data_IF_889299702873
#
_entry.id   IF_889299702873
#
_cell.length_a   1.000
_cell.length_b   1.000
_cell.length_c   1.000
_cell.angle_alpha   90.00
_cell.angle_beta   90.00
_cell.angle_gamma   90.00
#
_symmetry.space_group_name_H-M   'P 1'
#
loop_
_entity.id
_entity.type
_entity.pdbx_description
1 polymer ?
#
# COMPACT_ATOMS: atom_id res chain seq x y z
N UNK A 1 101.67 -11.09 9.97
CA UNK A 1 100.70 -10.52 10.96
C UNK A 1 99.46 -10.09 10.13
N UNK A 2 98.77 -11.00 9.99
CA UNK A 2 97.52 -10.35 9.49
C UNK A 2 96.03 -10.19 10.62
N UNK A 3 95.88 -9.24 10.20
CA UNK A 3 94.54 -8.46 11.18
C UNK A 3 93.36 -9.34 10.38
N UNK A 4 92.49 -9.61 11.06
CA UNK A 4 91.20 -10.15 10.75
C UNK A 4 90.03 -9.33 11.07
N UNK A 5 89.35 -8.70 10.21
CA UNK A 5 87.99 -7.69 10.31
C UNK A 5 87.08 -8.56 10.09
N UNK A 6 86.70 -8.70 11.35
CA UNK A 6 85.06 -9.59 11.70
C UNK A 6 84.01 -8.58 11.14
N UNK A 7 83.38 -8.60 10.37
CA UNK A 7 82.25 -8.11 9.83
C UNK A 7 80.95 -8.48 10.19
N UNK A 8 80.12 -7.99 11.17
CA UNK A 8 78.56 -8.33 11.79
C UNK A 8 77.60 -8.06 10.68
N UNK A 9 76.59 -8.69 10.62
CA UNK A 9 75.53 -8.36 9.52
C UNK A 9 74.95 -8.22 10.70
N UNK A 10 73.79 -7.26 10.57
CA UNK A 10 72.24 -7.11 11.19
C UNK A 10 71.61 -7.01 10.10
N UNK A 11 70.63 -8.13 10.65
CA UNK A 11 69.67 -9.00 10.00
C UNK A 11 68.44 -7.80 10.42
N UNK A 12 68.08 -6.93 9.65
CA UNK A 12 66.89 -6.20 9.90
C UNK A 12 65.47 -6.86 9.66
N UNK A 13 64.69 -7.79 10.56
CA UNK A 13 63.54 -8.59 10.36
C UNK A 13 62.34 -6.97 10.66
N UNK A 14 62.36 -6.82 8.96
CA UNK A 14 60.75 -5.97 8.89
C UNK A 14 59.57 -7.24 9.25
N UNK A 15 58.84 -6.89 10.08
CA UNK A 15 57.62 -7.64 9.99
C UNK A 15 56.90 -6.44 9.60
N UNK A 16 56.11 -6.77 8.57
CA UNK A 16 55.18 -6.47 7.56
C UNK A 16 53.99 -6.42 8.32
N UNK A 17 53.19 -6.00 9.17
CA UNK A 17 51.64 -5.88 9.79
C UNK A 17 50.66 -5.67 8.87
N UNK A 18 50.74 -7.25 8.04
CA UNK A 18 49.01 -6.91 7.07
C UNK A 18 47.93 -6.77 8.04
N UNK A 19 47.75 -5.35 8.14
CA UNK A 19 46.35 -5.06 8.92
C UNK A 19 45.04 -5.31 7.23
N UNK A 20 44.83 -6.54 7.77
CA UNK A 20 43.79 -6.84 6.45
C UNK A 20 42.23 -5.81 6.89
N UNK A 21 42.24 -4.99 5.80
CA UNK A 21 40.83 -4.30 6.16
C UNK A 21 40.09 -4.92 5.53
N UNK A 22 38.91 -5.75 6.52
CA UNK A 22 37.80 -6.56 6.14
C UNK A 22 36.70 -5.41 5.30
N UNK A 23 37.03 -5.08 4.06
CA UNK A 23 36.02 -4.26 3.37
C UNK A 23 34.94 -5.03 3.24
N UNK A 24 33.79 -5.03 4.38
CA UNK A 24 32.40 -5.72 4.07
C UNK A 24 31.98 -4.44 3.26
N UNK A 25 32.43 -4.50 1.41
CA UNK A 25 31.47 -4.27 0.49
C UNK A 25 30.60 -5.09 0.68
N UNK A 26 29.04 -4.93 1.22
CA UNK A 26 28.10 -5.73 0.87
C UNK A 26 27.58 -5.77 -0.48
N UNK A 27 28.52 -7.17 -1.49
CA UNK A 27 28.27 -7.41 -2.42
C UNK A 27 26.67 -8.09 -2.56
N UNK A 28 26.12 -7.47 -3.17
CA UNK A 28 24.73 -7.75 -4.02
C UNK A 28 25.25 -8.60 -4.91
N UNK A 29 25.28 -9.87 -5.42
CA UNK A 29 24.87 -9.78 -7.02
C UNK A 29 25.00 -9.08 -7.86
N UNK A 30 25.32 -8.67 -8.34
CA UNK A 30 25.03 -7.81 -9.82
C UNK A 30 24.27 -8.51 -10.75
N UNK A 31 23.05 -7.71 -10.56
CA UNK A 31 21.50 -8.26 -11.78
C UNK A 31 22.67 -8.07 -13.20
N UNK A 32 23.15 -8.83 -13.42
CA UNK A 32 24.30 -8.80 -15.06
C UNK A 32 23.09 -8.51 -16.19
N UNK A 33 22.31 -8.39 -15.89
CA UNK A 33 21.14 -7.67 -16.96
C UNK A 33 20.82 -6.50 -16.66
N UNK A 34 21.19 -5.29 -17.26
CA UNK A 34 20.71 -3.92 -17.23
C UNK A 34 19.41 -3.88 -18.25
N UNK A 35 18.34 -3.80 -17.94
CA UNK A 35 16.85 -4.04 -18.53
C UNK A 35 16.94 -2.61 -19.38
N UNK A 36 18.15 -1.97 -19.72
CA UNK A 36 18.56 -1.39 -20.54
C UNK A 36 16.90 0.14 -20.08
N UNK A 37 16.98 0.85 -21.40
CA UNK A 37 15.71 1.82 -21.02
C UNK A 37 14.32 1.99 -20.89
N UNK A 38 14.16 0.78 -20.22
CA UNK A 38 12.85 0.36 -19.73
C UNK A 38 11.99 0.92 -18.80
N UNK A 39 10.75 1.77 -19.20
CA UNK A 39 10.45 2.26 -18.51
C UNK A 39 8.76 1.37 -18.31
N UNK A 40 8.47 1.76 -17.37
CA UNK A 40 7.53 0.91 -16.54
C UNK A 40 6.22 2.36 -15.78
N UNK A 41 5.34 2.19 -16.30
CA UNK A 41 4.08 3.28 -15.57
C UNK A 41 3.13 2.61 -14.55
N UNK A 42 3.26 3.24 -13.35
CA UNK A 42 2.61 2.36 -12.37
C UNK A 42 1.34 3.46 -11.85
N UNK A 43 0.37 2.76 -11.94
CA UNK A 43 -0.71 3.49 -11.16
C UNK A 43 -0.74 4.19 -9.64
N UNK A 44 -1.48 5.07 -9.37
CA UNK A 44 -1.39 4.99 -7.62
C UNK A 44 -2.77 5.84 -7.66
N UNK A 45 -3.53 5.15 -6.67
CA UNK A 45 -4.49 5.06 -5.90
C UNK A 45 -4.18 6.39 -5.05
N UNK A 46 -5.58 7.31 -5.34
CA UNK A 46 -5.83 8.40 -3.98
C UNK A 46 -5.62 7.70 -2.79
N UNK A 47 -4.87 7.72 -1.74
CA UNK A 47 -5.22 7.63 -0.21
C UNK A 47 -5.06 8.13 0.47
N UNK A 48 -3.58 9.40 -0.18
CA UNK A 48 -3.15 10.49 0.84
C UNK A 48 -3.18 11.96 0.17
N UNK A 49 -2.93 13.11 0.36
CA UNK A 49 -2.97 14.30 -0.55
C UNK A 49 -1.85 13.93 -1.66
N UNK A 50 -1.62 14.30 -2.47
CA UNK A 50 -1.15 13.96 -3.62
C UNK A 50 0.31 14.29 -3.61
N UNK A 51 0.60 15.28 -2.90
CA UNK A 51 2.11 15.84 -2.91
C UNK A 51 2.78 15.21 -1.50
N UNK A 52 2.20 14.90 -0.66
CA UNK A 52 2.66 13.47 0.60
C UNK A 52 3.06 11.88 -0.26
N UNK A 53 2.23 12.16 -1.06
CA UNK A 53 1.73 10.40 -1.75
C UNK A 53 3.22 10.25 -3.20
N UNK A 54 3.00 11.41 -3.73
CA UNK A 54 4.48 11.94 -4.69
C UNK A 54 5.47 11.61 -3.76
N UNK A 55 5.98 11.99 -2.55
CA UNK A 55 7.53 12.07 -2.14
C UNK A 55 7.69 11.19 -1.66
N UNK A 56 6.71 10.15 -1.27
CA UNK A 56 6.94 8.84 -0.55
C UNK A 56 7.51 7.66 -2.01
N UNK A 57 6.57 7.62 -3.41
CA UNK A 57 6.81 6.99 -4.31
C UNK A 57 8.17 7.65 -4.58
N UNK A 58 8.47 8.48 -5.24
CA UNK A 58 9.87 9.10 -5.64
C UNK A 58 11.09 8.61 -5.16
N UNK A 59 11.19 8.31 -3.65
CA UNK A 59 12.53 7.76 -3.44
C UNK A 59 12.34 6.45 -3.99
N UNK A 60 11.15 5.67 -4.01
CA UNK A 60 11.14 4.24 -4.44
C UNK A 60 11.53 4.31 -5.69
N UNK A 61 11.23 5.12 -6.72
CA UNK A 61 11.59 5.65 -8.13
C UNK A 61 12.95 5.54 -8.23
N UNK A 62 13.32 6.37 -7.61
CA UNK A 62 14.91 6.51 -7.65
C UNK A 62 15.96 5.02 -6.63
N UNK A 63 15.59 4.25 -6.06
CA UNK A 63 15.98 3.16 -5.67
C UNK A 63 15.80 2.01 -6.63
N UNK A 64 14.88 1.68 -7.60
CA UNK A 64 14.58 1.19 -8.26
C UNK A 64 15.88 1.32 -9.50
N UNK A 65 15.52 2.52 -9.49
CA UNK A 65 16.26 2.85 -11.01
C UNK A 65 17.86 2.55 -10.71
N UNK A 66 18.57 2.70 -9.62
CA UNK A 66 19.81 2.40 -8.86
C UNK A 66 20.09 1.07 -8.64
N UNK A 67 19.45 0.36 -8.23
CA UNK A 67 19.48 -0.82 -8.50
C UNK A 67 19.06 -1.81 -9.81
N UNK A 68 17.80 -1.60 -10.59
CA UNK A 68 17.75 -1.96 -11.90
C UNK A 68 18.01 -1.88 -13.06
N UNK A 69 18.64 -0.52 -12.81
CA UNK A 69 18.55 0.69 -14.19
C UNK A 69 17.17 0.82 -15.11
N UNK A 70 16.47 0.65 -14.78
CA UNK A 70 14.84 0.86 -14.83
C UNK A 70 13.89 2.12 -14.52
N UNK A 71 13.39 3.11 -15.12
CA UNK A 71 12.58 3.79 -14.89
C UNK A 71 11.20 3.76 -14.82
N UNK A 72 10.54 3.68 -13.70
CA UNK A 72 9.15 3.82 -12.64
C UNK A 72 8.98 5.15 -13.31
N UNK A 73 7.79 5.01 -13.74
CA UNK A 73 7.14 6.45 -13.65
C UNK A 73 5.61 6.47 -13.06
N UNK A 74 5.36 6.86 -11.99
CA UNK A 74 3.81 7.09 -10.81
C UNK A 74 3.20 7.90 -11.47
N UNK A 75 1.93 7.48 -11.67
CA UNK A 75 0.59 8.17 -12.26
C UNK A 75 -0.48 7.82 -10.79
N UNK A 76 -0.48 9.74 -10.70
CA UNK A 76 -1.82 9.80 -8.92
C UNK A 76 -2.55 9.55 -9.98
N UNK A 77 -3.62 8.66 -9.82
CA UNK A 77 -5.49 8.52 -10.49
C UNK A 77 -5.82 9.61 -9.53
N UNK A 78 -7.27 10.48 -10.27
CA UNK A 78 -7.88 10.96 -9.75
C UNK A 78 -9.04 10.55 -8.66
N UNK A 79 -9.31 9.38 -9.15
CA UNK A 79 -9.91 9.03 -8.23
C UNK A 79 -9.64 7.10 -7.92
N UNK A 80 -10.32 6.54 -6.62
CA UNK A 80 -9.93 4.69 -6.81
C UNK A 80 -11.02 4.37 -8.24
N UNK A 81 -12.17 4.79 -8.19
CA UNK A 81 -12.73 3.76 -9.73
C UNK A 81 -12.08 4.28 -10.99
N UNK A 82 -11.52 4.59 -11.23
CA UNK A 82 -10.58 5.15 -12.42
C UNK A 82 -9.30 3.89 -12.90
N UNK A 83 -8.52 3.20 -12.18
CA UNK A 83 -8.05 2.45 -12.45
C UNK A 83 -7.79 1.30 -13.28
N UNK A 84 -9.16 1.01 -13.35
CA UNK A 84 -9.16 -0.09 -14.59
C UNK A 84 -9.52 0.25 -15.70
N UNK A 85 -9.91 1.75 -15.53
CA UNK A 85 -10.41 1.88 -16.98
C UNK A 85 -8.85 3.01 -17.23
N UNK A 86 -8.12 3.57 -16.67
CA UNK A 86 -6.80 4.29 -16.54
C UNK A 86 -5.61 3.19 -17.44
N UNK A 87 -6.16 2.15 -16.76
CA UNK A 87 -4.90 0.96 -16.76
C UNK A 87 -4.47 0.88 -18.99
N UNK A 88 -5.68 0.65 -19.18
CA UNK A 88 -5.71 0.34 -20.83
C UNK A 88 -5.67 1.53 -21.17
N UNK A 89 -6.48 2.50 -20.98
CA UNK A 89 -5.95 3.65 -22.24
C UNK A 89 -4.93 4.46 -21.78
N UNK A 90 -4.11 4.45 -20.82
CA UNK A 90 -2.83 4.75 -20.75
C UNK A 90 -1.84 3.51 -21.00
N UNK A 91 -1.95 2.73 -21.15
CA UNK A 91 -1.02 1.14 -21.08
C UNK A 91 -0.02 0.85 -20.05
N UNK A 92 -0.67 1.18 -18.50
CA UNK A 92 -0.03 1.21 -17.20
C UNK A 92 0.54 -0.53 -17.71
N UNK A 93 1.84 -0.61 -16.68
CA UNK A 93 2.58 -1.63 -16.49
C UNK A 93 1.79 -2.28 -15.15
N UNK A 94 1.47 -1.64 -13.87
CA UNK A 94 1.01 -2.29 -13.09
C UNK A 94 0.09 -0.85 -12.16
N UNK A 95 0.04 -1.09 -10.85
CA UNK A 95 -0.01 -0.45 -9.89
C UNK A 95 -0.11 -0.49 -8.56
N UNK A 96 -0.08 0.32 -7.64
CA UNK A 96 -0.31 0.11 -6.01
C UNK A 96 -1.96 0.20 -6.33
N UNK A 97 -2.44 -0.79 -5.66
CA UNK A 97 -3.92 -0.98 -5.71
C UNK A 97 -4.49 -1.25 -4.21
N UNK A 98 -5.32 -1.09 -3.53
CA UNK A 98 -5.68 -1.61 -2.56
C UNK A 98 -7.09 -2.76 -2.72
N UNK A 99 -6.83 -3.29 -1.94
CA UNK A 99 -7.81 -4.46 -2.02
C UNK A 99 -9.16 -4.50 -3.14
N UNK A 100 -9.84 -4.22 -2.88
CA UNK A 100 -10.54 -4.27 -3.81
C UNK A 100 -10.46 -3.77 -5.36
N UNK A 101 -9.84 -2.75 -5.17
CA UNK A 101 -9.40 -2.11 -6.69
C UNK A 101 -7.90 -3.51 -7.34
N UNK A 102 -7.44 -4.06 -6.70
CA UNK A 102 -6.58 -4.65 -7.09
C UNK A 102 -7.54 -6.27 -7.80
N UNK A 103 -8.53 -6.65 -6.75
CA UNK A 103 -9.43 -7.22 -6.97
C UNK A 103 -10.58 -7.26 -8.75
N UNK A 104 -10.62 -6.12 -8.77
CA UNK A 104 -11.10 -5.65 -9.77
C UNK A 104 -10.73 -5.78 -11.01
N UNK A 105 -9.29 -4.74 -10.67
CA UNK A 105 -7.75 -5.72 -11.89
C UNK A 105 -7.79 -6.87 -12.19
N UNK A 106 -7.51 -7.74 -11.09
CA UNK A 106 -7.30 -8.71 -11.60
C UNK A 106 -8.00 -9.81 -12.11
N UNK A 107 -9.20 -8.86 -12.00
CA UNK A 107 -10.68 -10.01 -12.97
C UNK A 107 -10.73 -9.36 -14.02
N UNK A 108 -10.80 -7.93 -14.68
CA UNK A 108 -10.88 -7.35 -15.96
C UNK A 108 -9.91 -7.41 -16.24
N UNK A 109 -8.97 -7.31 -15.87
CA UNK A 109 -7.37 -7.19 -16.44
C UNK A 109 -6.49 -7.94 -16.96
N UNK A 110 -6.25 -9.17 -15.65
CA UNK A 110 -5.59 -10.29 -15.25
C UNK A 110 -4.10 -9.63 -14.21
N UNK A 111 -4.07 -8.54 -14.18
CA UNK A 111 -2.95 -8.03 -13.15
C UNK A 111 -2.40 -9.17 -11.85
N UNK A 112 -1.13 -9.43 -11.40
CA UNK A 112 -0.90 -10.38 -10.77
C UNK A 112 -0.25 -9.40 -10.18
N UNK A 113 -0.72 -9.87 -8.61
CA UNK A 113 0.30 -9.11 -7.22
C UNK A 113 1.11 -9.80 -7.09
N UNK A 114 2.72 -8.97 -6.80
CA UNK A 114 3.63 -9.30 -6.27
C UNK A 114 4.35 -9.10 -4.85
N UNK A 115 4.02 -8.01 -4.50
CA UNK A 115 4.42 -7.33 -3.23
C UNK A 115 3.46 -6.65 -2.78
N UNK A 116 3.22 -6.55 -1.20
CA UNK A 116 2.99 -5.73 -0.02
C UNK A 116 3.90 -4.95 0.75
N UNK A 117 3.79 -3.88 1.04
CA UNK A 117 4.42 -3.01 2.00
C UNK A 117 4.10 -3.69 3.68
N UNK A 118 5.25 -3.79 4.21
CA UNK A 118 5.37 -3.58 5.73
C UNK A 118 5.17 -2.56 6.42
N UNK A 119 4.38 -1.72 7.19
CA UNK A 119 3.89 -0.65 7.79
C UNK A 119 5.58 -0.67 8.86
N UNK A 120 5.44 0.35 9.53
CA UNK A 120 6.58 0.54 10.34
C UNK A 120 6.52 -0.06 11.51
N UNK A 121 4.90 0.10 12.25
CA UNK A 121 4.56 -1.54 13.25
C UNK A 121 4.79 -2.32 13.03
N UNK A 122 5.43 -2.69 11.82
CA UNK A 122 5.77 -4.39 11.33
C UNK A 122 4.28 -5.24 11.00
N UNK A 123 3.27 -4.69 10.95
CA UNK A 123 1.68 -4.72 9.58
C UNK A 123 1.95 -4.87 8.66
N UNK A 124 1.15 -5.88 7.54
CA UNK A 124 1.05 -5.73 6.67
C UNK A 124 -0.40 -5.80 6.14
N UNK A 125 -1.38 -5.61 6.78
CA UNK A 125 -2.51 -5.49 6.87
C UNK A 125 -3.24 -4.18 7.46
N UNK A 126 -4.38 -4.70 6.94
CA UNK A 126 -5.38 -3.07 7.80
C UNK A 126 -7.14 -3.48 8.23
N UNK A 127 -7.49 -2.86 8.81
CA UNK A 127 -9.04 -3.39 8.79
C UNK A 127 -10.02 -1.83 8.41
N UNK A 128 -11.48 -2.05 7.90
CA UNK A 128 -12.10 -1.42 7.92
C UNK A 128 -13.54 -0.87 9.11
N UNK A 129 -13.16 0.42 9.49
CA UNK A 129 -14.45 1.07 9.84
C UNK A 129 -15.15 1.14 10.19
N UNK A 130 -15.86 1.01 10.65
CA UNK A 130 -17.05 1.57 10.63
C UNK A 130 -17.79 2.97 11.85
N UNK A 131 -17.69 3.98 11.62
CA UNK A 131 -17.76 5.18 13.27
C UNK A 131 -18.89 5.92 13.06
N UNK A 132 -19.46 6.31 13.80
CA UNK A 132 -20.18 7.59 14.10
C UNK A 132 -19.55 8.13 15.69
N UNK A 133 -20.25 9.61 15.77
CA UNK A 133 -20.52 10.56 16.73
C UNK A 133 -20.58 9.65 17.74
N UNK A 134 -19.88 9.99 19.16
CA UNK A 134 -20.11 9.39 20.49
C UNK A 134 -21.77 9.93 20.98
N UNK A 135 -21.68 10.93 20.14
CA UNK A 135 -23.32 11.75 21.06
C UNK A 135 -24.67 11.34 19.82
N UNK A 136 -23.74 10.21 18.74
CA UNK A 136 -25.44 10.38 17.79
C UNK A 136 -26.16 9.24 18.45
N UNK A 137 -26.13 8.69 19.46
CA UNK A 137 -27.19 7.54 20.31
C UNK A 137 -27.18 6.37 19.35
N UNK A 138 -26.24 6.37 18.24
CA UNK A 138 -25.93 4.94 17.21
C UNK A 138 -24.96 4.11 17.98
N UNK A 139 -25.42 2.89 17.92
CA UNK A 139 -24.82 1.47 18.59
C UNK A 139 -24.91 0.27 17.60
N UNK A 140 -25.47 0.51 17.24
CA UNK A 140 -26.10 -1.06 16.45
C UNK A 140 -26.60 -0.73 15.13
N UNK A 141 -26.59 -1.58 14.01
CA UNK A 141 -27.18 -1.40 12.92
C UNK A 141 -28.37 -0.77 12.26
N UNK A 142 -29.37 -1.28 13.27
CA UNK A 142 -30.89 -0.92 13.29
C UNK A 142 -30.93 0.36 14.17
N UNK A 143 -29.94 1.27 14.32
CA UNK A 143 -30.07 2.96 14.60
C UNK A 143 -29.51 3.52 13.74
N UNK A 144 -28.98 2.51 12.22
CA UNK A 144 -29.11 3.43 11.42
C UNK A 144 -29.61 4.07 10.43
N UNK A 145 -31.00 3.37 10.97
CA UNK A 145 -32.37 3.76 10.03
C UNK A 145 -32.63 5.32 9.54
N UNK A 146 -32.22 5.83 8.66
CA UNK A 146 -32.99 7.26 8.50
C UNK A 146 -31.60 8.12 9.36
N UNK A 147 -30.53 7.32 8.69
CA UNK A 147 -29.12 8.25 9.36
C UNK A 147 -28.32 8.26 8.07
N UNK A 148 -27.41 9.47 7.73
CA UNK A 148 -26.80 9.84 6.35
C UNK A 148 -25.64 8.95 6.63
N UNK A 149 -25.14 7.97 5.66
CA UNK A 149 -24.13 8.18 5.64
C UNK A 149 -22.94 7.79 4.74
N UNK A 150 -21.69 8.26 4.89
CA UNK A 150 -20.45 9.10 3.98
C UNK A 150 -19.52 7.99 3.57
N UNK A 151 -19.81 7.20 2.72
CA UNK A 151 -18.96 6.66 2.43
C UNK A 151 -17.40 7.31 1.33
N UNK A 152 -16.07 6.15 1.15
CA UNK A 152 -15.47 6.72 -0.01
C UNK A 152 -15.46 6.58 -1.10
N UNK A 153 -15.66 6.24 -1.65
CA UNK A 153 -15.41 5.34 -3.25
C UNK A 153 -16.15 4.00 -3.54
N UNK A 154 -17.19 4.13 -4.30
CA UNK A 154 -17.71 2.48 -4.49
C UNK A 154 -16.17 1.91 -4.78
N UNK A 155 -15.19 1.90 -5.28
CA UNK A 155 -14.16 0.86 -5.20
C UNK A 155 -13.31 1.05 -3.84
N UNK A 156 -14.08 0.99 -3.18
CA UNK A 156 -12.95 1.17 -2.01
C UNK A 156 -13.26 -0.12 -0.72
N UNK A 157 -12.39 -0.96 -0.31
CA UNK A 157 -12.97 -1.95 0.87
C UNK A 157 -13.38 -1.59 2.09
N UNK A 158 -12.40 -0.65 2.63
CA UNK A 158 -13.02 -0.25 3.55
C UNK A 158 -14.52 1.04 3.94
N UNK A 159 -13.91 1.58 2.97
CA UNK A 159 -14.96 2.60 2.80
C UNK A 159 -16.35 2.66 2.16
N UNK A 160 -16.44 1.21 1.52
CA UNK A 160 -17.58 1.10 0.66
C UNK A 160 -18.07 -0.53 1.06
N UNK A 161 -17.61 -1.53 0.32
CA UNK A 161 -17.49 -2.77 0.48
C UNK A 161 -17.98 -3.43 1.76
N UNK A 162 -17.05 -3.33 2.55
CA UNK A 162 -17.25 -3.68 3.84
C UNK A 162 -18.15 -2.73 4.74
N UNK A 163 -18.63 -1.88 4.51
CA UNK A 163 -20.20 -1.70 5.10
C UNK A 163 -21.48 -1.61 4.74
N UNK A 164 -21.58 -1.99 3.28
CA UNK A 164 -22.31 -3.15 2.58
C UNK A 164 -22.38 -4.35 3.15
N UNK A 165 -21.28 -5.12 3.04
CA UNK A 165 -21.81 -6.42 3.53
C UNK A 165 -21.85 -6.41 5.24
N UNK A 166 -21.34 -5.21 5.92
CA UNK A 166 -22.19 -5.48 7.54
C UNK A 166 -24.07 -4.97 7.65
N UNK A 167 -24.02 -3.83 6.49
CA UNK A 167 -25.33 -3.56 6.55
C UNK A 167 -26.76 -4.73 6.11
N UNK A 168 -25.63 -5.68 5.09
CA UNK A 168 -26.01 -6.70 4.73
C UNK A 168 -26.33 -8.15 5.82
N UNK A 169 -25.36 -8.34 6.42
CA UNK A 169 -25.71 -9.12 7.42
C UNK A 169 -26.50 -8.96 8.40
N UNK A 170 -26.65 -7.62 9.01
CA UNK A 170 -27.90 -7.09 10.07
C UNK A 170 -29.11 -7.50 9.21
N UNK A 171 -29.28 -7.38 8.04
CA UNK A 171 -30.47 -7.71 7.62
C UNK A 171 -30.73 -6.18 6.73
N UNK A 172 -30.34 -5.58 6.62
CA UNK A 172 -30.74 -4.61 5.15
C UNK A 172 -29.67 -5.06 4.23
N UNK A 173 -30.86 -5.19 3.31
CA UNK A 173 -30.15 -5.34 1.58
C UNK A 173 -30.53 -4.50 0.85
N UNK A 174 -31.37 -3.31 1.55
CA UNK A 174 -30.93 -1.62 0.34
C UNK A 174 -31.02 -0.86 1.30
N UNK A 175 -29.83 -0.63 1.45
CA UNK A 175 -29.11 0.34 1.82
C UNK A 175 -29.75 1.71 1.70
N UNK A 176 -30.06 2.18 0.36
CA UNK A 176 -30.63 3.29 -0.24
C UNK A 176 -32.03 3.87 0.47
N UNK A 177 -33.05 2.53 0.94
CA UNK A 177 -34.50 2.59 0.92
C UNK A 177 -34.28 2.92 2.71
N UNK A 178 -33.00 2.22 3.18
CA UNK A 178 -32.93 2.05 4.75
C UNK A 178 -32.26 3.21 5.48
N UNK A 179 -31.70 3.93 4.67
CA UNK A 179 -30.94 5.29 5.33
C UNK A 179 -31.35 6.65 4.33
N UNK A 180 -31.04 7.38 5.43
CA UNK A 180 -31.84 8.74 5.34
C UNK A 180 -31.10 9.77 4.45
N UNK A 181 -30.07 8.66 3.74
CA UNK A 181 -28.94 9.87 2.97
C UNK A 181 -27.47 8.66 2.46
N UNK A 182 -27.09 8.65 1.53
CA UNK A 182 -25.95 8.57 1.28
C UNK A 182 -25.04 9.68 0.16
N UNK A 183 -23.56 9.69 0.26
CA UNK A 183 -22.72 10.46 -0.45
C UNK A 183 -21.76 9.46 -0.48
N UNK A 184 -20.97 9.98 -1.40
CA UNK A 184 -19.30 9.63 -1.28
C UNK A 184 -18.49 11.03 -1.44
N UNK A 185 -17.60 10.87 -0.29
CA UNK A 185 -16.59 11.95 -0.29
C UNK A 185 -15.17 11.94 -0.80
N UNK A 186 -14.86 10.78 -1.25
CA UNK A 186 -13.66 10.75 -2.39
C UNK A 186 -12.74 10.24 -1.55
N UNK A 187 -12.24 10.58 -0.17
CA UNK A 187 -11.18 9.86 0.43
C UNK A 187 -11.64 9.76 1.79
N UNK A 188 -10.78 8.60 2.20
CA UNK A 188 -10.93 8.36 4.12
C UNK A 188 -11.24 9.75 4.67
N UNK A 189 -10.12 10.53 4.81
CA UNK A 189 -10.18 11.59 5.64
C UNK A 189 -11.06 12.12 5.19
N UNK A 190 -11.77 12.85 3.71
CA UNK A 190 -12.80 13.50 3.94
C UNK A 190 -14.14 13.29 4.53
N UNK A 191 -14.63 11.95 4.82
CA UNK A 191 -15.66 10.96 5.60
C UNK A 191 -15.19 11.27 6.69
N UNK A 192 -14.13 11.29 7.46
CA UNK A 192 -13.87 11.57 9.07
C UNK A 192 -14.36 12.69 9.00
N UNK A 193 -14.01 13.93 8.68
CA UNK A 193 -14.11 14.86 8.59
C UNK A 193 -15.66 15.31 8.83
N UNK A 194 -16.59 14.46 7.45
CA UNK A 194 -18.15 14.68 7.36
C UNK A 194 -19.34 14.57 8.69
N UNK A 195 -18.02 13.58 9.44
CA UNK A 195 -18.95 12.78 10.73
C UNK A 195 -18.34 13.78 11.68
N UNK A 196 -17.36 14.31 11.58
CA UNK A 196 -17.20 15.14 12.58
C UNK A 196 -17.43 16.33 12.54
N UNK A 197 -17.99 16.82 11.71
CA UNK A 197 -18.81 18.08 10.86
C UNK A 197 -20.51 18.10 11.02
N UNK A 198 -21.28 16.96 11.32
CA UNK A 198 -22.10 16.47 11.70
C UNK A 198 -23.00 16.46 9.98
N UNK A 199 -22.00 16.59 8.81
CA UNK A 199 -22.71 16.06 7.75
C UNK A 199 -22.79 14.76 7.38
N UNK A 200 -22.52 14.41 7.83
CA UNK A 200 -23.02 12.57 8.11
C UNK A 200 -23.03 12.14 9.71
N UNK A 201 -24.14 11.44 9.53
CA UNK A 201 -23.87 10.62 11.16
C UNK A 201 -23.10 9.32 11.13
N UNK A 202 -23.21 8.50 10.30
CA UNK A 202 -21.94 7.27 9.96
C UNK A 202 -21.18 7.69 8.88
N UNK A 203 -19.59 6.95 9.26
CA UNK A 203 -18.92 7.20 8.35
C UNK A 203 -18.31 5.73 8.32
N UNK A 204 -17.31 5.39 7.23
CA UNK A 204 -16.41 4.36 6.92
C UNK A 204 -15.05 4.72 6.25
N UNK A 205 -14.40 3.98 7.04
CA UNK A 205 -12.72 4.18 6.47
C UNK A 205 -11.76 3.38 6.71
N UNK A 206 -10.62 2.98 6.61
CA UNK A 206 -9.56 2.48 6.66
C UNK A 206 -8.89 2.94 8.25
N UNK A 207 -8.86 1.84 8.63
CA UNK A 207 -8.08 2.35 10.72
C UNK A 207 -6.98 2.99 10.28
N UNK A 208 -5.95 2.88 9.09
CA UNK A 208 -4.59 3.39 9.00
C UNK A 208 -4.93 5.02 8.67
N UNK A 209 -5.73 5.30 8.19
CA UNK A 209 -6.34 6.60 8.16
C UNK A 209 -6.55 7.10 8.96
N UNK A 210 -8.02 6.77 9.79
CA UNK A 210 -8.49 6.73 11.03
C UNK A 210 -7.16 7.25 12.05
N UNK A 211 -6.69 6.39 12.58
CA UNK A 211 -5.42 6.20 13.78
C UNK A 211 -4.67 7.26 13.31
N UNK A 212 -4.33 7.37 12.10
CA UNK A 212 -3.23 8.61 12.01
C UNK A 212 -3.68 10.21 12.47
N UNK A 213 -5.32 10.10 11.84
CA UNK A 213 -5.85 11.31 12.07
C UNK A 213 -6.16 11.51 13.41
N UNK A 214 -6.08 10.55 14.05
CA UNK A 214 -6.87 10.31 15.53
C UNK A 214 -5.36 10.88 16.35
N UNK A 215 -3.99 10.41 16.23
CA UNK A 215 -3.30 11.08 16.47
C UNK A 215 -2.80 12.83 16.26
N UNK A 216 -3.00 13.14 15.11
CA UNK A 216 -2.67 14.23 14.42
C UNK A 216 -4.22 15.67 14.95
N UNK A 217 -4.92 15.00 15.04
CA UNK A 217 -6.74 16.12 15.10
C UNK A 217 -7.58 14.99 16.31
N UNK A 218 -7.63 15.86 17.71
CA UNK A 218 -8.02 14.62 18.90
C UNK A 218 -9.52 15.40 19.07
N UNK A 219 -9.98 15.88 18.13
CA UNK A 219 -11.37 15.59 18.06
C UNK A 219 -12.18 14.52 17.63
N UNK A 220 -11.40 13.75 16.92
CA UNK A 220 -11.26 12.24 15.84
C UNK A 220 -11.49 11.58 17.93
N UNK A 221 -10.30 11.51 18.10
CA UNK A 221 -10.80 10.39 19.65
C UNK A 221 -11.77 10.80 20.69
N UNK A 222 -11.78 12.20 20.77
CA UNK A 222 -12.96 12.40 21.66
C UNK A 222 -14.16 12.93 20.95
N UNK A 223 -14.70 12.86 20.08
CA UNK A 223 -15.78 13.04 19.17
C UNK A 223 -16.43 11.54 18.85
N UNK A 224 -15.90 10.78 18.25
CA UNK A 224 -16.09 9.90 17.15
C UNK A 224 -15.67 8.44 18.13
N UNK A 225 -16.40 7.62 17.64
CA UNK A 225 -16.50 6.27 18.31
C UNK A 225 -16.56 4.64 17.16
N UNK A 226 -15.76 3.90 17.33
CA UNK A 226 -15.71 2.76 16.41
C UNK A 226 -16.57 2.10 16.88
N UNK A 227 -17.93 2.00 15.95
CA UNK A 227 -19.24 0.60 16.00
C UNK A 227 -18.64 -0.45 15.61
N UNK A 228 -17.94 -0.84 14.53
CA UNK A 228 -17.26 -2.16 14.21
C UNK A 228 -16.39 -2.10 13.53
N UNK A 229 -15.47 -3.13 13.41
CA UNK A 229 -14.30 -3.61 12.06
C UNK A 229 -14.50 -4.41 11.37
N UNK A 230 -14.04 -4.39 9.91
CA UNK A 230 -13.45 -5.62 9.54
C UNK A 230 -12.64 -6.68 10.13
N UNK A 231 -12.62 -7.83 9.53
CA UNK A 231 -11.52 -8.94 9.35
C UNK A 231 -10.45 -8.83 8.68
N UNK A 232 -8.94 -8.96 9.36
CA UNK A 232 -7.78 -8.24 8.40
C UNK A 232 -8.07 -8.11 6.58
N UNK A 233 -7.67 -7.36 5.96
CA UNK A 233 -7.46 -7.29 5.00
C UNK A 233 -5.89 -6.93 4.52
N UNK A 234 -5.21 -7.21 3.36
CA UNK A 234 -4.01 -6.89 3.36
C UNK A 234 -3.98 -5.64 2.88
N UNK A 235 -2.91 -4.90 3.01
CA UNK A 235 -2.46 -3.45 2.61
C UNK A 235 -2.53 -3.54 0.89
N UNK A 236 -2.19 -2.61 0.72
CA UNK A 236 -2.05 -2.12 -0.37
C UNK A 236 -0.92 -2.95 -1.69
N UNK A 237 -0.75 -3.68 -3.10
CA UNK A 237 -0.25 -3.98 -3.18
C UNK A 237 -0.01 -3.99 -4.40
N UNK A 238 1.44 -3.84 -4.63
CA UNK A 238 1.98 -3.74 -6.07
C UNK A 238 1.69 -4.83 -7.03
N UNK A 239 0.42 -4.40 -8.11
CA UNK A 239 0.60 -5.54 -8.96
C UNK A 239 0.52 -5.08 -10.21
N UNK A 240 1.29 -6.12 -10.84
CA UNK A 240 1.85 -6.07 -12.66
C UNK A 240 1.24 -6.72 -13.52
N UNK A 241 0.77 -6.21 -14.97
CA UNK A 241 0.28 -7.12 -16.13
C UNK A 241 0.89 -8.46 -16.20
N UNK A 242 0.11 -9.43 -16.36
CA UNK A 242 0.30 -10.51 -16.38
C UNK A 242 1.25 -10.94 -17.60
N UNK A 243 1.73 -9.99 -19.01
CA UNK A 243 2.49 -10.46 -19.83
C UNK A 243 3.74 -9.36 -19.74
N UNK A 244 3.81 -8.58 -18.96
CA UNK A 244 5.45 -7.85 -18.19
C UNK A 244 6.33 -9.11 -18.18
N UNK A 245 7.29 -9.20 -18.66
CA UNK A 245 8.53 -9.97 -19.06
C UNK A 245 8.43 -10.77 -17.57
N UNK A 246 8.86 -11.97 -17.39
CA UNK A 246 9.10 -12.65 -16.13
C UNK A 246 10.27 -12.33 -15.73
N UNK A 247 11.49 -12.01 -15.81
CA UNK A 247 12.70 -12.03 -15.82
C UNK A 247 12.33 -10.38 -14.93
N UNK A 248 12.01 -9.28 -15.40
CA UNK A 248 11.69 -8.44 -14.87
C UNK A 248 10.60 -8.21 -13.88
N UNK A 249 10.15 -9.03 -13.73
CA UNK A 249 8.95 -9.18 -12.85
C UNK A 249 9.75 -9.76 -11.57
N UNK A 250 10.60 -10.92 -11.86
CA UNK A 250 11.26 -11.35 -10.38
C UNK A 250 12.04 -10.95 -10.08
N UNK A 251 13.06 -9.75 -11.12
CA UNK A 251 13.78 -8.77 -10.38
C UNK A 251 13.18 -7.44 -9.58
N UNK A 252 12.10 -6.86 -10.24
CA UNK A 252 11.77 -6.60 -9.27
C UNK A 252 10.98 -6.40 -7.73
N UNK A 253 10.30 -7.65 -7.75
CA UNK A 253 10.23 -8.47 -6.98
C UNK A 253 11.34 -8.60 -5.70
N UNK A 254 12.33 -9.21 -6.03
CA UNK A 254 13.37 -9.63 -5.64
C UNK A 254 14.34 -8.20 -4.96
N UNK A 255 14.52 -7.33 -5.50
CA UNK A 255 14.96 -5.97 -5.14
C UNK A 255 14.05 -5.51 -4.61
N UNK A 256 12.66 -5.46 -4.21
CA UNK A 256 11.57 -4.47 -2.92
C UNK A 256 12.04 -5.68 -1.76
N UNK A 257 11.63 -6.79 -2.07
CA UNK A 257 12.20 -7.80 -0.67
C UNK A 257 13.37 -7.52 -0.14
N UNK A 258 14.44 -7.42 -1.39
CA UNK A 258 15.67 -7.38 -0.05
C UNK A 258 15.66 -6.11 0.24
N UNK A 259 15.22 -5.00 0.12
CA UNK A 259 15.62 -3.49 0.87
C UNK A 259 15.88 -3.36 1.88
N UNK A 260 15.16 -4.40 2.85
CA UNK A 260 16.00 -3.94 4.39
C UNK A 260 16.90 -4.53 4.48
N UNK A 261 17.63 -5.37 3.73
CA UNK A 261 19.27 -5.73 3.52
C UNK A 261 20.36 -5.41 3.53
N UNK A 262 20.24 -3.71 3.07
CA UNK A 262 21.30 -2.95 2.65
C UNK A 262 20.81 -1.14 3.30
N UNK A 263 21.73 -0.21 3.55
CA UNK A 263 21.76 1.25 4.14
C UNK A 263 20.74 1.93 3.15
N UNK A 264 21.17 1.73 1.91
CA UNK A 264 20.31 2.80 0.85
C UNK A 264 18.80 2.03 1.11
N UNK A 265 18.36 0.76 0.88
CA UNK A 265 17.44 -0.11 0.90
C UNK A 265 16.71 0.59 2.11
N UNK A 266 16.94 0.57 3.46
CA UNK A 266 16.56 0.80 4.67
C UNK A 266 16.27 2.06 4.48
N UNK A 267 16.95 2.95 4.64
CA UNK A 267 16.93 4.78 4.07
C UNK A 267 15.46 5.03 3.07
N UNK A 268 15.78 4.34 1.85
CA UNK A 268 14.38 4.22 1.08
C UNK A 268 13.17 4.10 1.86
N UNK A 269 13.28 2.80 2.33
CA UNK A 269 11.73 2.24 3.24
C UNK A 269 11.23 3.38 4.20
N UNK A 270 12.43 3.77 5.13
CA UNK A 270 12.01 5.05 6.19
C UNK A 270 11.49 5.94 5.67
N UNK A 271 11.29 6.37 4.38
CA UNK A 271 10.86 7.70 3.62
C UNK A 271 10.21 7.27 3.02
N UNK A 272 9.58 5.60 2.47
CA UNK A 272 8.49 5.32 1.68
C UNK A 272 7.56 5.26 2.55
N UNK A 273 7.75 5.29 4.19
CA UNK A 273 7.17 4.96 5.01
C UNK A 273 6.66 3.64 5.71
N UNK A 274 7.52 2.42 5.41
CA UNK A 274 7.53 1.60 5.15
C UNK A 274 8.81 0.57 6.59
N UNK A 275 8.43 -0.14 6.63
CA UNK A 275 9.71 -1.06 7.58
C UNK A 275 10.26 -2.21 5.77
N UNK A 276 9.68 -2.62 5.04
CA UNK A 276 9.85 -3.34 4.23
C UNK A 276 8.63 -3.90 3.41
N UNK A 277 9.42 -4.65 2.23
CA UNK A 277 8.03 -5.74 1.69
C UNK A 277 8.04 -6.42 1.73
N UNK A 278 6.57 -7.55 1.69
CA UNK A 278 6.71 -8.74 1.66
C UNK A 278 5.84 -9.20 0.10
N UNK A 279 6.24 -10.36 -0.08
CA UNK A 279 5.30 -11.10 -0.82
C UNK A 279 3.67 -11.56 -0.74
N UNK A 280 3.01 -11.01 -1.66
CA UNK A 280 1.66 -11.36 -1.76
C UNK A 280 1.18 -11.92 -2.99
N UNK A 281 0.25 -12.83 -3.01
CA UNK A 281 -0.58 -13.08 -4.56
C UNK A 281 -2.10 -13.29 -3.86
N UNK A 282 -3.21 -13.96 -4.81
CA UNK A 282 -4.47 -13.79 -5.22
C UNK A 282 -5.24 -14.32 -3.69
N UNK A 283 -4.27 -15.29 -3.09
CA UNK A 283 -4.40 -15.83 -2.07
C UNK A 283 -4.98 -15.45 -0.88
N UNK A 284 -4.12 -13.67 -0.67
CA UNK A 284 -4.15 -13.25 0.63
C UNK A 284 -5.52 -12.32 0.32
N UNK A 285 -6.33 -12.68 -0.88
CA UNK A 285 -7.35 -11.48 -1.26
C UNK A 285 -9.04 -12.32 -1.01
N UNK A 286 -8.73 -13.14 -0.62
CA UNK A 286 -9.86 -14.39 -0.41
C UNK A 286 -10.84 -14.35 0.58
N UNK A 287 -10.90 -13.18 1.53
CA UNK A 287 -11.76 -12.48 2.53
C UNK A 287 -12.40 -11.50 1.58
N UNK A 288 -12.25 -10.65 1.03
CA UNK A 288 -12.49 -9.48 0.01
C UNK A 288 -13.67 -10.22 -1.52
N UNK A 289 -13.17 -11.42 -1.61
CA UNK A 289 -14.21 -12.18 -2.80
C UNK A 289 -14.87 -12.65 -2.10
N UNK A 290 -14.76 -12.86 -0.84
CA UNK A 290 -16.31 -13.40 0.26
C UNK A 290 -17.25 -12.54 0.37
N UNK A 291 -16.51 -11.12 0.38
CA UNK A 291 -17.82 -9.58 0.95
C UNK A 291 -18.24 -9.02 -0.46
N UNK A 292 -17.34 -9.84 -1.69
CA UNK A 292 -17.79 -9.31 -2.90
C UNK A 292 -19.02 -10.07 -3.35
N UNK A 293 -19.01 -11.74 -3.00
CA UNK A 293 -20.02 -12.01 -3.41
C UNK A 293 -21.13 -11.91 -2.22
N UNK A 294 -21.18 -11.63 -1.05
CA UNK A 294 -22.10 -11.45 -0.13
C UNK A 294 -23.10 -10.18 -0.61
N UNK A 295 -22.22 -9.53 -1.55
CA UNK A 295 -22.55 -8.28 -1.85
C UNK A 295 -23.47 -8.20 -2.57
N UNK A 296 -23.30 -9.27 -3.74
CA UNK A 296 -23.54 -9.46 -4.74
C UNK A 296 -23.27 -8.85 -6.15
N UNK A 297 -21.79 -8.22 -5.91
CA UNK A 297 -21.05 -7.64 -6.98
C UNK A 297 -19.97 -9.05 -7.95
N UNK A 298 -20.38 -8.97 -8.84
CA UNK A 298 -19.26 -9.95 -9.43
C UNK A 298 -18.11 -9.06 -10.17
N UNK A 299 -16.89 -9.16 -10.02
CA UNK A 299 -15.75 -8.56 -10.56
C UNK A 299 -15.23 -8.37 -11.69
N UNK A 300 -16.00 -9.55 -12.38
CA UNK A 300 -15.77 -9.32 -13.46
C UNK A 300 -17.09 -8.14 -14.60
N UNK A 301 -17.50 -7.72 -14.01
CA UNK A 301 -18.42 -7.14 -14.96
C UNK A 301 -18.53 -5.73 -13.90
N UNK A 302 -18.11 -5.70 -12.52
CA UNK A 302 -18.67 -4.64 -11.79
C UNK A 302 -18.16 -3.35 -12.54
N UNK A 303 -18.95 -2.47 -12.94
CA UNK A 303 -19.19 -0.73 -13.38
C UNK A 303 -19.13 -0.25 -12.44
N UNK A 304 -18.75 1.06 -12.20
CA UNK A 304 -19.43 1.72 -10.93
C UNK A 304 -18.84 3.36 -11.53
N UNK A 305 -20.01 4.48 -11.04
CA UNK A 305 -19.64 5.63 -11.64
C UNK A 305 -19.77 5.91 -9.65
N UNK A 306 -19.05 7.08 -9.38
CA UNK A 306 -19.34 7.78 -7.76
C UNK A 306 -20.13 8.68 -8.16
N UNK A 307 -21.42 8.82 -8.79
CA UNK A 307 -22.38 9.99 -8.60
C UNK A 307 -23.69 10.53 -7.45
#
# INVERSE_FOLDING_TARGET
>A
MARYRTTISVLIVTAALFIGACDRTNQFPELKKTWGQQELLIGLIPEQDVFRQREHYMVLKKYLYDRLGITVNFTNLSRYGNIVERFTAENMDGGFFDSFTYALAHNQLGVEALVRPVNLDGTSTYRGYIFVRKDSGIRTAAEMKGKRFAFVERATTAGYLFPLAYLRENGITDPPAYLGGTFFAGSPEAVIQAVLNKEADIGAAKNTIYDLLAAENPRVEKELVILTSSSVLPLNCLALRRDLDPELKSALKKTLLDMEKDRNGTETLRRFGARGFIETDNRDYEYLYRLSAQVGIDLKTYRYKNE
#
